data_IF_378223332632
#
_entry.id   IF_378223332632
#
_cell.length_a   1.000
_cell.length_b   1.000
_cell.length_c   1.000
_cell.angle_alpha   90.00
_cell.angle_beta   90.00
_cell.angle_gamma   90.00
#
_symmetry.space_group_name_H-M   'P 1'
#
loop_
_entity.id
_entity.type
_entity.pdbx_description
1 polymer ?
#
# COMPACT_ATOMS: atom_id res chain seq x y z
N UNK A 1 -3.05 -0.66 -10.36
CA UNK A 1 -2.25 -0.61 -8.71
C UNK A 1 -1.42 -2.25 -8.45
N UNK A 2 -0.02 -2.19 -8.59
CA UNK A 2 0.60 -3.42 -8.81
C UNK A 2 1.07 -3.79 -7.19
N UNK A 3 -0.16 -3.55 -6.33
CA UNK A 3 -0.10 -3.68 -4.75
C UNK A 3 -1.22 -4.46 -4.59
N UNK A 4 -0.64 -5.53 -3.41
CA UNK A 4 -1.33 -6.31 -2.49
C UNK A 4 -2.41 -5.36 -1.58
N UNK A 5 -4.01 -5.41 -1.51
CA UNK A 5 -4.36 -5.17 -0.88
C UNK A 5 -5.44 -5.71 -0.02
N UNK A 6 -5.71 -5.38 1.07
CA UNK A 6 -6.54 -5.97 2.20
C UNK A 6 -7.88 -6.53 1.61
N UNK A 7 -8.53 -7.21 1.41
CA UNK A 7 -9.74 -7.73 0.87
C UNK A 7 -11.06 -7.47 2.07
N UNK A 8 -11.62 -6.25 1.17
CA UNK A 8 -12.29 -5.40 1.53
C UNK A 8 -13.36 -4.84 0.30
N UNK A 9 -14.62 -4.49 0.90
CA UNK A 9 -15.20 -4.06 -0.39
C UNK A 9 -14.67 -2.75 -1.37
N UNK A 10 -14.15 -1.68 -0.88
CA UNK A 10 -13.78 -0.65 -1.36
C UNK A 10 -12.51 -1.20 -2.07
N UNK A 11 -11.41 -1.98 -1.38
CA UNK A 11 -10.66 -2.53 -2.05
C UNK A 11 -10.60 -3.50 -3.27
N UNK A 12 -11.52 -4.45 -3.63
CA UNK A 12 -11.64 -5.04 -4.54
C UNK A 12 -12.78 -4.05 -5.68
N UNK A 13 -13.32 -2.95 -5.16
CA UNK A 13 -13.88 -2.41 -6.41
C UNK A 13 -12.96 -1.10 -6.38
N UNK A 14 -11.86 -0.98 -5.78
CA UNK A 14 -10.41 -0.54 -6.08
C UNK A 14 -9.80 -0.61 -7.33
N UNK A 15 -9.67 -1.98 -7.55
CA UNK A 15 -9.30 -3.03 -8.59
C UNK A 15 -9.63 -3.22 -9.59
N UNK A 16 -10.80 -3.39 -9.55
CA UNK A 16 -11.82 -3.56 -10.80
C UNK A 16 -11.16 -2.93 -12.11
N UNK A 17 -11.27 -1.57 -12.29
CA UNK A 17 -11.04 -0.96 -13.96
C UNK A 17 -9.77 0.18 -13.09
N UNK A 18 -9.06 0.06 -14.36
CA UNK A 18 -8.16 1.49 -14.62
C UNK A 18 -9.08 2.56 -14.29
N UNK A 19 -8.33 3.31 -14.25
CA UNK A 19 -8.67 4.96 -14.34
C UNK A 19 -8.84 5.51 -15.47
N UNK A 20 -10.09 5.97 -16.13
CA UNK A 20 -9.95 6.35 -17.46
C UNK A 20 -9.16 7.60 -17.51
N UNK A 21 -8.32 8.05 -18.52
CA UNK A 21 -7.45 9.15 -19.32
C UNK A 21 -8.34 10.38 -18.72
N UNK A 22 -9.82 10.63 -18.59
CA UNK A 22 -10.06 12.08 -18.49
C UNK A 22 -10.11 12.52 -16.95
N UNK A 23 -10.50 11.42 -16.40
CA UNK A 23 -10.58 11.57 -14.99
C UNK A 23 -9.20 11.36 -14.18
N UNK A 24 -8.32 10.71 -14.30
CA UNK A 24 -6.82 10.92 -14.73
C UNK A 24 -6.15 12.36 -14.33
N UNK A 25 -6.74 12.83 -15.85
CA UNK A 25 -6.38 14.05 -16.08
C UNK A 25 -6.62 15.12 -14.94
N UNK A 26 -7.79 14.85 -14.60
CA UNK A 26 -8.70 15.81 -13.39
C UNK A 26 -8.31 15.18 -12.17
N UNK A 27 -7.80 14.70 -11.93
CA UNK A 27 -7.35 13.82 -10.53
C UNK A 27 -6.11 14.03 -10.45
N UNK A 28 -4.96 14.35 -11.57
CA UNK A 28 -3.50 14.74 -11.27
C UNK A 28 -3.52 16.18 -10.59
N UNK A 29 -4.79 17.27 -11.23
CA UNK A 29 -4.52 18.45 -10.41
C UNK A 29 -4.96 18.60 -9.01
N UNK A 30 -5.64 17.76 -8.62
CA UNK A 30 -6.10 17.65 -7.18
C UNK A 30 -4.72 16.59 -6.39
N UNK A 31 -4.34 16.16 -6.59
CA UNK A 31 -2.69 14.94 -6.26
C UNK A 31 -1.97 16.32 -6.31
N UNK A 32 -1.60 17.03 -7.20
CA UNK A 32 -1.08 18.66 -7.37
C UNK A 32 -1.08 19.37 -6.00
N UNK A 33 -2.14 19.30 -5.82
CA UNK A 33 -2.59 20.32 -4.84
C UNK A 33 -2.08 19.61 -3.19
N UNK A 34 -1.78 18.24 -3.48
CA UNK A 34 -1.83 17.45 -1.80
C UNK A 34 -0.30 17.52 -1.86
N UNK A 35 0.32 17.15 -3.16
CA UNK A 35 1.99 17.16 -3.05
C UNK A 35 2.65 18.94 -3.19
N UNK A 36 1.57 19.91 -2.65
CA UNK A 36 1.88 21.73 -3.34
C UNK A 36 2.80 21.50 -4.44
N UNK A 37 2.94 21.45 -5.93
CA UNK A 37 3.19 21.10 -6.78
C UNK A 37 1.74 22.40 -7.32
N UNK A 38 2.65 23.57 -8.06
CA UNK A 38 2.04 24.34 -8.70
C UNK A 38 1.21 24.07 -10.06
N UNK A 39 0.02 24.42 -10.03
CA UNK A 39 -1.02 23.78 -10.96
C UNK A 39 -0.67 24.29 -12.72
N UNK A 40 -0.19 25.12 -12.43
CA UNK A 40 0.42 25.61 -13.63
C UNK A 40 1.58 24.70 -14.44
N UNK A 41 2.41 24.09 -13.95
CA UNK A 41 3.34 23.10 -14.15
C UNK A 41 2.49 21.76 -14.52
N UNK A 42 0.98 21.09 -13.95
CA UNK A 42 0.43 20.13 -14.27
C UNK A 42 0.24 20.47 -16.21
N UNK A 43 -0.30 21.10 -16.35
CA UNK A 43 -1.34 21.17 -17.95
C UNK A 43 0.35 20.82 -18.90
N UNK A 44 1.56 21.57 -18.79
CA UNK A 44 2.85 21.37 -20.00
C UNK A 44 2.86 19.72 -19.48
N UNK A 45 2.97 18.84 -18.16
CA UNK A 45 3.61 17.46 -18.00
C UNK A 45 2.04 16.90 -18.73
N UNK A 46 1.05 17.01 -18.48
CA UNK A 46 -0.26 16.65 -19.14
C UNK A 46 0.08 16.59 -20.96
N UNK A 47 0.48 17.02 -21.32
CA UNK A 47 0.85 16.74 -23.16
C UNK A 47 2.31 16.41 -23.21
N UNK A 48 3.26 16.57 -22.34
CA UNK A 48 4.53 16.22 -22.33
C UNK A 48 4.90 15.11 -22.18
N UNK A 49 4.28 14.76 -20.42
CA UNK A 49 4.88 13.53 -19.65
C UNK A 49 3.70 12.60 -19.21
N UNK A 50 2.72 12.39 -20.26
CA UNK A 50 1.26 11.71 -20.03
C UNK A 50 1.69 10.64 -18.77
N UNK A 51 2.48 9.75 -18.86
CA UNK A 51 2.45 8.73 -17.69
C UNK A 51 2.86 9.18 -16.19
N UNK A 52 3.45 10.43 -16.47
CA UNK A 52 3.88 10.48 -14.97
C UNK A 52 2.85 11.39 -14.31
N UNK A 53 1.83 11.98 -15.40
CA UNK A 53 0.88 12.95 -15.18
C UNK A 53 -0.18 11.69 -14.30
N UNK A 54 0.06 10.44 -14.94
CA UNK A 54 -1.41 8.93 -15.02
C UNK A 54 -0.59 8.79 -13.69
N UNK A 55 0.72 8.75 -13.44
CA UNK A 55 1.42 7.96 -12.19
C UNK A 55 0.52 8.95 -10.75
N UNK A 56 1.21 10.32 -10.86
CA UNK A 56 0.61 11.02 -10.02
C UNK A 56 -1.25 11.41 -9.55
N UNK A 57 -1.72 10.78 -10.63
CA UNK A 57 -3.24 10.78 -10.45
C UNK A 57 -3.49 9.47 -9.73
N UNK A 58 -2.35 8.08 -9.69
CA UNK A 58 -2.76 7.41 -9.16
C UNK A 58 -2.54 7.31 -7.62
N UNK A 59 -1.59 8.18 -7.87
CA UNK A 59 -0.42 7.79 -6.43
C UNK A 59 -1.80 9.20 -5.43
N UNK A 60 -2.18 10.27 -5.98
CA UNK A 60 -3.19 10.96 -5.04
C UNK A 60 -4.43 10.45 -4.68
N UNK A 61 -5.23 9.72 -5.87
CA UNK A 61 -6.27 9.20 -5.59
C UNK A 61 -6.25 8.07 -4.07
N UNK A 62 -4.78 7.13 -4.63
CA UNK A 62 -4.37 6.31 -3.35
C UNK A 62 -4.24 6.19 -2.25
N UNK A 63 -3.44 7.60 -2.07
CA UNK A 63 -2.89 8.62 -0.82
C UNK A 63 -4.22 8.95 0.17
N UNK A 64 -4.85 9.11 -0.48
CA UNK A 64 -6.42 9.88 0.21
C UNK A 64 -7.34 8.60 1.04
N UNK A 65 -7.41 7.13 -0.57
CA UNK A 65 -7.88 6.36 0.27
C UNK A 65 -6.93 5.33 1.44
N UNK A 66 -5.47 5.61 1.66
CA UNK A 66 -4.69 5.27 2.54
C UNK A 66 -4.99 5.79 4.04
N UNK A 67 -5.07 6.69 3.78
CA UNK A 67 -5.53 7.80 4.99
C UNK A 67 -7.12 7.14 5.53
N UNK A 68 -7.56 7.29 4.95
CA UNK A 68 -8.88 7.08 5.37
C UNK A 68 -8.88 5.85 5.81
N UNK A 69 -8.66 4.51 5.52
CA UNK A 69 -8.05 3.05 6.08
C UNK A 69 -7.54 3.19 7.39
N UNK A 70 -6.02 4.08 7.27
CA UNK A 70 -5.15 3.44 8.27
C UNK A 70 -5.55 4.86 9.55
N UNK A 71 -5.91 6.19 8.85
CA UNK A 71 -5.82 6.82 9.92
C UNK A 71 -7.05 7.25 10.87
N UNK A 72 -8.15 6.80 9.78
CA UNK A 72 -9.52 6.76 10.23
C UNK A 72 -10.45 5.97 10.23
N UNK A 73 -9.60 5.11 10.21
CA UNK A 73 -10.29 3.52 9.93
C UNK A 73 -11.58 3.16 9.49
N UNK A 74 -11.67 3.95 8.54
CA UNK A 74 -12.82 4.20 7.13
C UNK A 74 -12.43 3.26 6.23
N UNK A 75 -13.05 1.52 6.55
CA UNK A 75 -12.94 0.68 5.89
C UNK A 75 -14.29 0.46 4.25
N UNK A 76 -14.79 0.75 4.73
CA UNK A 76 -15.77 1.32 3.50
C UNK A 76 -15.45 2.19 2.40
N UNK A 77 -14.15 3.07 2.28
CA UNK A 77 -14.07 4.11 1.57
C UNK A 77 -12.65 4.06 1.24
N UNK A 78 -11.68 3.48 2.14
CA UNK A 78 -10.29 3.40 2.27
C UNK A 78 -10.21 2.04 1.78
N UNK A 79 -8.33 2.24 1.69
CA UNK A 79 -8.20 0.67 1.54
C UNK A 79 -6.90 0.55 1.73
N UNK A 80 -6.48 -0.35 2.12
CA UNK A 80 -5.20 -0.59 3.03
C UNK A 80 -4.50 -1.89 2.09
N UNK A 81 -3.21 -1.51 2.44
CA UNK A 81 -2.04 -2.44 1.72
C UNK A 81 -1.28 -2.88 2.72
N UNK A 82 -1.53 -4.81 2.41
CA UNK A 82 -1.46 -5.50 3.13
C UNK A 82 -0.60 -6.64 2.43
N UNK A 83 0.74 -7.20 3.05
CA UNK A 83 1.27 -8.35 2.39
C UNK A 83 0.24 -9.33 2.48
N UNK A 84 0.79 -10.94 1.68
CA UNK A 84 0.24 -12.04 2.28
C UNK A 84 0.46 -12.54 3.59
N UNK A 85 1.28 -12.01 4.65
CA UNK A 85 1.93 -12.06 5.90
C UNK A 85 1.09 -11.96 7.00
N UNK A 86 -0.39 -10.76 6.42
CA UNK A 86 -1.29 -10.42 6.79
C UNK A 86 -2.25 -11.58 7.80
N UNK A 87 -2.67 -12.70 7.07
CA UNK A 87 -2.96 -13.83 6.84
C UNK A 87 -2.35 -14.76 8.06
N UNK A 88 -1.19 -14.74 8.53
CA UNK A 88 -0.37 -15.12 9.58
C UNK A 88 -0.65 -14.55 10.73
N UNK A 89 -0.71 -12.86 11.44
CA UNK A 89 -0.95 -12.37 11.89
C UNK A 89 -1.84 -12.33 12.76
N UNK A 90 -2.41 -12.57 14.69
CA UNK A 90 -3.73 -13.20 15.05
C UNK A 90 -3.67 -12.55 16.49
N UNK A 91 -2.72 -11.11 16.35
CA UNK A 91 -2.24 -10.69 18.27
C UNK A 91 -1.99 -9.21 17.48
N UNK A 92 -2.02 -8.53 18.32
CA UNK A 92 -1.32 -7.47 18.57
C UNK A 92 -0.52 -6.71 19.58
N UNK A 93 0.82 -7.53 19.77
CA UNK A 93 2.09 -7.37 20.78
C UNK A 93 2.66 -5.91 20.44
N UNK A 94 3.61 -5.90 21.82
CA UNK A 94 4.25 -4.52 21.72
C UNK A 94 5.43 -4.78 20.75
N UNK A 95 6.34 -3.44 20.44
CA UNK A 95 7.07 -3.48 19.65
C UNK A 95 8.25 -4.49 20.18
N UNK A 96 8.69 -4.81 21.53
CA UNK A 96 9.71 -4.86 22.01
C UNK A 96 9.54 -6.73 22.11
N UNK A 97 8.06 -6.63 22.11
CA UNK A 97 7.63 -8.34 22.40
C UNK A 97 7.66 -8.88 20.95
N UNK A 98 7.59 -8.18 19.77
CA UNK A 98 7.48 -8.41 18.34
C UNK A 98 8.59 -9.02 18.11
N UNK A 99 9.71 -7.90 18.31
CA UNK A 99 11.41 -8.22 17.98
C UNK A 99 11.24 -9.83 18.42
N UNK A 100 11.47 -9.62 20.32
CA UNK A 100 12.09 -10.48 20.96
C UNK A 100 11.53 -12.32 20.27
N UNK A 101 10.24 -12.21 20.42
CA UNK A 101 9.52 -13.56 19.84
C UNK A 101 10.24 -13.67 18.26
N UNK A 102 10.56 -12.77 17.35
CA UNK A 102 11.08 -13.37 15.87
C UNK A 102 12.27 -13.85 16.10
N UNK A 103 13.16 -13.01 16.55
CA UNK A 103 14.67 -13.54 17.34
C UNK A 103 14.44 -15.13 17.83
N UNK A 104 13.44 -15.13 19.33
CA UNK A 104 13.86 -16.44 19.23
C UNK A 104 13.24 -17.61 18.34
N UNK A 105 12.27 -17.33 17.53
CA UNK A 105 11.59 -18.35 16.68
C UNK A 105 12.62 -18.09 15.98
N UNK A 106 13.52 -17.71 15.28
CA UNK A 106 14.61 -17.60 14.55
C UNK A 106 16.03 -18.31 14.91
N UNK A 107 16.14 -17.87 16.18
CA UNK A 107 16.99 -19.03 16.81
C UNK A 107 16.90 -20.66 17.09
N UNK A 108 15.50 -20.25 17.00
CA UNK A 108 15.04 -22.13 17.73
C UNK A 108 15.10 -23.05 16.50
N UNK A 109 14.54 -22.50 15.42
CA UNK A 109 14.54 -22.70 14.06
C UNK A 109 15.92 -23.25 13.90
N UNK A 110 17.17 -22.32 13.70
CA UNK A 110 18.58 -22.49 13.33
C UNK A 110 18.55 -24.11 14.20
N UNK A 111 18.54 -23.74 14.87
CA UNK A 111 18.70 -24.89 16.17
C UNK A 111 17.99 -26.38 16.02
N UNK A 112 16.96 -26.71 15.54
CA UNK A 112 16.48 -27.38 15.19
C UNK A 112 16.55 -28.08 14.00
N UNK A 113 16.67 -26.80 12.35
CA UNK A 113 17.44 -27.02 10.84
C UNK A 113 19.14 -28.00 10.94
N UNK A 114 19.76 -27.30 11.97
CA UNK A 114 21.29 -27.85 12.27
C UNK A 114 20.57 -28.93 12.66
N UNK A 115 20.16 -29.32 13.89
CA UNK A 115 20.37 -30.96 14.00
C UNK A 115 19.96 -31.86 13.40
N UNK A 116 18.88 -31.47 12.41
CA UNK A 116 18.25 -31.90 11.82
C UNK A 116 19.26 -32.86 10.62
N UNK A 117 20.22 -31.73 10.09
CA UNK A 117 21.27 -31.97 8.87
C UNK A 117 22.82 -32.90 9.71
N UNK A 118 22.51 -32.40 11.21
CA UNK A 118 23.85 -33.32 11.89
C UNK A 118 23.32 -34.94 12.05
N UNK A 119 21.95 -35.01 11.97
CA UNK A 119 21.62 -36.55 12.31
C UNK A 119 21.33 -37.29 10.65
N UNK A 120 21.59 -36.69 9.91
CA UNK A 120 21.66 -37.61 8.01
C UNK A 120 23.60 -37.79 8.16
#
# INVERSE_FOLDING_TARGET
LYARIMKTKAGEAAMKRPVNPIVAAYRSFEAAKMINLPLWKVIPGLLTQWDKMYLLSLFGAATQKLVAATVHGDLEKGVQFVGQSQGLINDIPSVQELVDRCIDEAMSTHATVGATFEKK
#
